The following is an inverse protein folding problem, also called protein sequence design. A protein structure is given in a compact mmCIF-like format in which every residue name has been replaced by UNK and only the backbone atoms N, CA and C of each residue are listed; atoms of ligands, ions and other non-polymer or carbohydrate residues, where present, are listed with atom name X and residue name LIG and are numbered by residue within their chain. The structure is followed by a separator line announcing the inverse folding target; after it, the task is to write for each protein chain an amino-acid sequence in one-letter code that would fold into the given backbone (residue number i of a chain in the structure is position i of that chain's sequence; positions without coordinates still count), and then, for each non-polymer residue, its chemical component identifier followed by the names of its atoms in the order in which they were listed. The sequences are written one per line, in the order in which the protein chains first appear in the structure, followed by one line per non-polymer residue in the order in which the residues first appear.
data_IF_235974162284
#
_entry.id   IF_235974162284
#
_cell.length_a   1.000
_cell.length_b   1.000
_cell.length_c   1.000
_cell.angle_alpha   90.00
_cell.angle_beta   90.00
_cell.angle_gamma   90.00
#
_symmetry.space_group_name_H-M   'P 1'
#
loop_
_entity.id
_entity.type
_entity.pdbx_description
1 polymer ?
#
# COMPACT_ATOMS: atom_id res chain seq x y z
N UNK A 1 15.86 -5.30 -31.03
CA UNK A 1 14.48 -4.63 -30.97
C UNK A 1 13.72 -5.04 -30.35
N UNK A 2 13.85 -4.49 -28.92
CA UNK A 2 13.18 -4.95 -27.70
C UNK A 2 12.38 -3.88 -26.55
N UNK A 3 13.40 -2.77 -26.35
CA UNK A 3 13.43 -2.24 -25.67
C UNK A 3 12.19 -1.37 -25.97
N UNK A 4 11.93 -0.65 -27.05
CA UNK A 4 10.78 0.62 -27.57
C UNK A 4 9.57 -0.29 -27.41
N UNK A 5 9.31 -1.90 -27.31
CA UNK A 5 7.89 -2.44 -27.38
C UNK A 5 7.42 -3.06 -25.74
N UNK A 6 8.30 -2.77 -25.08
CA UNK A 6 7.98 -2.88 -23.58
C UNK A 6 7.80 -1.73 -22.91
N UNK A 7 8.06 -0.23 -23.20
CA UNK A 7 7.96 0.83 -23.14
C UNK A 7 6.49 0.77 -23.14
N UNK A 8 5.73 0.99 -24.66
CA UNK A 8 4.89 1.44 -25.21
C UNK A 8 3.60 -0.03 -24.35
N UNK A 9 3.61 -0.85 -24.19
CA UNK A 9 3.27 -2.37 -23.59
C UNK A 9 2.90 -1.29 -21.77
N UNK A 10 3.93 -1.05 -21.65
CA UNK A 10 3.66 -0.74 -19.78
C UNK A 10 3.39 1.08 -20.22
N UNK A 11 2.99 1.53 -20.84
CA UNK A 11 2.47 2.53 -20.95
C UNK A 11 0.92 2.46 -20.95
N UNK A 12 0.42 1.33 -21.67
CA UNK A 12 -0.90 1.23 -21.92
C UNK A 12 -1.75 0.44 -20.89
N UNK A 13 -0.99 -0.24 -20.36
CA UNK A 13 -1.10 -1.12 -19.43
C UNK A 13 -1.50 0.03 -18.15
N UNK A 14 -0.52 1.06 -17.69
CA UNK A 14 -0.49 2.06 -16.64
C UNK A 14 -1.97 2.67 -16.80
N UNK A 15 -2.10 3.20 -18.52
CA UNK A 15 -3.25 3.64 -18.83
C UNK A 15 -4.67 3.01 -18.30
N UNK A 16 -4.55 1.67 -18.35
CA UNK A 16 -5.66 1.20 -18.32
C UNK A 16 -6.43 0.90 -16.66
N UNK A 17 -5.14 0.72 -16.14
CA UNK A 17 -5.21 0.62 -14.18
C UNK A 17 -5.94 1.80 -14.00
N UNK A 18 -4.87 2.96 -14.57
CA UNK A 18 -5.77 4.49 -13.94
C UNK A 18 -6.78 4.65 -14.59
N UNK A 19 -7.57 4.35 -15.99
CA UNK A 19 -8.99 4.20 -16.37
C UNK A 19 -9.83 3.44 -14.90
N UNK A 20 -9.44 2.19 -14.61
CA UNK A 20 -9.95 1.51 -14.08
C UNK A 20 -10.46 2.01 -12.65
N UNK A 21 -9.17 2.51 -11.89
CA UNK A 21 -9.70 3.56 -10.41
C UNK A 21 -10.57 4.45 -10.91
N UNK A 22 -10.23 5.33 -12.13
CA UNK A 22 -11.02 6.89 -12.04
C UNK A 22 -13.03 6.45 -12.34
N UNK A 23 -12.45 5.19 -13.27
CA UNK A 23 -14.25 4.93 -13.60
C UNK A 23 -15.31 4.21 -11.76
N UNK A 24 -14.01 3.65 -11.33
CA UNK A 24 -14.90 3.07 -10.03
C UNK A 24 -14.94 4.16 -8.91
N UNK A 25 -13.60 5.13 -9.07
CA UNK A 25 -13.75 6.50 -7.96
C UNK A 25 -14.93 7.34 -8.37
N UNK A 26 -15.52 7.20 -9.45
CA UNK A 26 -16.53 8.42 -10.10
C UNK A 26 -18.06 7.63 -9.81
N UNK A 27 -18.30 6.18 -9.76
CA UNK A 27 -19.31 5.79 -9.24
C UNK A 27 -19.74 5.74 -8.42
N UNK A 28 -18.32 5.20 -7.20
CA UNK A 28 -18.25 4.83 -5.77
C UNK A 28 -17.09 5.74 -4.77
N UNK A 29 -17.01 7.10 -5.09
CA UNK A 29 -16.72 7.93 -3.99
C UNK A 29 -16.15 7.82 -3.09
N UNK A 30 -17.23 7.42 -2.19
CA UNK A 30 -17.38 7.31 -1.27
C UNK A 30 -17.15 5.68 -0.27
N UNK A 31 -16.30 4.82 -1.25
CA UNK A 31 -15.56 3.79 -0.78
C UNK A 31 -14.17 4.20 -0.93
N UNK A 32 -13.31 5.39 -1.13
CA UNK A 32 -11.91 5.98 -1.20
C UNK A 32 -11.90 7.21 -0.44
N UNK A 33 -11.27 7.08 1.12
CA UNK A 33 -11.35 8.11 2.07
C UNK A 33 -9.96 8.51 2.15
N UNK A 34 -9.96 10.06 2.08
CA UNK A 34 -8.41 9.83 2.34
C UNK A 34 -8.08 10.13 3.25
N UNK A 35 -6.59 9.22 3.54
CA UNK A 35 -5.89 9.17 4.82
C UNK A 35 -4.65 8.66 4.57
N UNK A 36 -3.77 9.36 5.63
CA UNK A 36 -2.24 8.79 5.91
C UNK A 36 -1.49 8.14 6.71
N UNK A 37 -0.27 7.47 6.70
CA UNK A 37 -0.18 6.73 8.20
C UNK A 37 1.02 7.66 8.57
N UNK A 38 1.11 7.53 9.72
CA UNK A 38 0.23 6.52 11.12
C UNK A 38 -0.88 6.92 11.32
N UNK A 39 -1.27 8.26 10.74
CA UNK A 39 -2.65 8.52 11.21
C UNK A 39 -3.93 8.34 10.33
N UNK A 40 -4.59 7.13 10.57
CA UNK A 40 -5.95 7.10 9.91
C UNK A 40 -7.55 7.42 9.68
N UNK A 41 -8.08 8.09 9.81
CA UNK A 41 -9.45 8.64 9.81
C UNK A 41 -10.63 7.34 10.06
N UNK A 42 -10.19 6.57 10.64
CA UNK A 42 -11.04 5.46 11.25
C UNK A 42 -10.88 5.00 12.60
N UNK A 43 -12.33 4.63 13.13
CA UNK A 43 -12.35 4.06 14.52
C UNK A 43 -11.64 2.68 14.55
N UNK A 44 -11.15 2.73 15.98
CA UNK A 44 -11.20 1.17 16.27
C UNK A 44 -11.71 0.63 16.00
N UNK A 45 -11.20 -0.44 15.29
CA UNK A 45 -11.67 -2.54 15.08
C UNK A 45 -12.68 -2.16 13.81
N UNK A 46 -12.66 -0.99 13.24
CA UNK A 46 -13.75 -0.41 11.88
C UNK A 46 -13.54 -2.27 10.92
N UNK A 47 -12.15 -2.14 10.63
CA UNK A 47 -12.31 -3.36 9.55
C UNK A 47 -12.03 -4.77 10.23
N UNK A 48 -12.56 -5.79 9.59
CA UNK A 48 -12.24 -7.35 9.57
C UNK A 48 -11.00 -7.44 9.02
N UNK A 49 -10.54 -6.97 7.88
CA UNK A 49 -9.90 -7.09 6.80
C UNK A 49 -9.16 -6.10 6.45
N UNK A 50 -7.72 -5.82 7.24
CA UNK A 50 -7.20 -4.42 6.33
C UNK A 50 -5.93 -4.97 5.45
N UNK A 51 -5.65 -4.85 4.21
CA UNK A 51 -4.70 -5.04 3.25
C UNK A 51 -3.65 -3.59 2.89
N UNK A 52 -2.37 -4.23 3.05
CA UNK A 52 -1.32 -3.09 3.26
C UNK A 52 -0.59 -3.77 1.80
N UNK A 53 -0.16 -3.00 0.61
CA UNK A 53 0.46 -3.22 -0.40
C UNK A 53 1.45 -2.47 -0.04
N UNK A 54 2.40 -2.17 -1.21
CA UNK A 54 3.83 -1.98 -1.46
C UNK A 54 4.40 -0.46 -0.56
N UNK A 55 3.33 -0.11 0.14
CA UNK A 55 3.76 1.16 0.51
C UNK A 55 4.56 0.82 2.20
N UNK A 56 4.64 0.20 2.62
CA UNK A 56 5.56 -0.14 4.24
C UNK A 56 6.88 -0.14 3.18
N UNK A 57 7.16 -1.73 3.05
CA UNK A 57 8.72 -2.33 3.16
C UNK A 57 9.23 -1.83 1.13
N UNK A 58 8.20 -2.20 0.37
CA UNK A 58 8.88 -1.90 -1.21
C UNK A 58 9.76 -0.15 -0.63
N UNK A 59 9.21 0.69 -0.10
CA UNK A 59 9.17 2.39 -0.20
C UNK A 59 10.39 2.30 1.20
N UNK A 60 10.66 0.87 1.73
CA UNK A 60 11.14 1.02 3.02
C UNK A 60 12.57 2.22 2.97
N UNK A 61 13.54 2.56 2.35
CA UNK A 61 14.07 4.12 1.57
C UNK A 61 13.65 5.15 2.29
N UNK A 62 12.37 5.76 2.41
CA UNK A 62 11.61 6.67 2.28
C UNK A 62 11.18 6.68 3.66
N UNK A 63 10.85 5.67 4.66
CA UNK A 63 10.87 5.53 5.89
C UNK A 63 11.76 5.69 7.02
N UNK A 64 11.57 5.98 8.22
CA UNK A 64 12.15 4.91 9.47
C UNK A 64 11.91 4.28 9.85
N UNK A 65 12.21 3.77 11.16
CA UNK A 65 11.72 2.44 11.77
C UNK A 65 10.63 3.08 12.67
N UNK A 66 10.64 4.17 12.81
CA UNK A 66 9.28 4.73 13.93
C UNK A 66 7.98 4.45 13.40
N UNK A 67 8.78 5.08 11.65
CA UNK A 67 7.28 5.32 10.70
C UNK A 67 6.52 3.96 10.89
N UNK A 68 7.44 3.03 10.21
CA UNK A 68 6.68 1.54 9.94
C UNK A 68 6.23 0.93 11.63
N UNK A 69 6.83 1.17 12.61
CA UNK A 69 6.45 0.51 13.44
C UNK A 69 4.99 1.46 13.81
N UNK A 70 4.99 2.50 14.25
CA UNK A 70 3.67 3.42 14.73
C UNK A 70 2.29 3.35 13.31
N UNK A 71 2.54 3.01 11.94
CA UNK A 71 1.90 2.35 10.95
C UNK A 71 1.23 1.05 10.98
N UNK A 72 1.95 0.20 11.70
CA UNK A 72 1.57 -1.18 11.84
C UNK A 72 0.96 -0.98 12.67
N UNK A 73 1.02 -0.18 13.96
CA UNK A 73 0.15 -0.02 15.19
C UNK A 73 -1.13 0.32 14.88
N UNK A 74 -1.18 1.76 13.90
CA UNK A 74 -2.45 2.27 13.16
C UNK A 74 -2.96 0.91 12.42
N UNK A 75 -2.67 0.70 11.93
CA UNK A 75 -3.50 -0.49 10.87
C UNK A 75 -4.03 -1.55 12.36
N UNK A 76 -3.01 -1.96 13.28
CA UNK A 76 -4.40 -2.77 13.64
C UNK A 76 -5.03 -2.41 14.91
N UNK A 77 -5.24 -1.01 15.45
CA UNK A 77 -6.12 -0.39 15.96
C UNK A 77 -7.36 0.10 15.10
N UNK A 78 -7.10 -0.16 13.79
CA UNK A 78 -8.46 0.18 12.82
C UNK A 78 -8.53 -1.19 12.48
N UNK A 79 -8.12 -2.56 12.93
CA UNK A 79 -8.19 -3.79 12.26
C UNK A 79 -9.16 -4.99 12.94
N UNK A 80 -9.69 -4.94 13.55
CA UNK A 80 -10.43 -5.86 14.52
C UNK A 80 -9.97 -7.83 13.90
N UNK A 81 -9.90 -7.91 13.11
CA UNK A 81 -9.79 -9.28 12.56
C UNK A 81 -8.14 -9.63 12.18
N UNK A 82 -7.98 -9.40 10.99
CA UNK A 82 -6.76 -9.63 10.27
C UNK A 82 -6.14 -8.34 9.22
N UNK A 83 -4.91 -8.37 9.56
CA UNK A 83 -3.83 -7.22 8.74
C UNK A 83 -3.11 -8.05 8.03
N UNK A 84 -2.80 -7.95 7.04
CA UNK A 84 -1.77 -8.37 5.52
C UNK A 84 -1.07 -7.03 5.02
N UNK A 85 0.08 -7.35 5.40
CA UNK A 85 0.97 -6.53 4.79
C UNK A 85 2.23 -7.41 3.31
N UNK A 86 1.68 -6.55 2.65
CA UNK A 86 2.91 -7.17 1.33
C UNK A 86 3.41 -6.04 0.48
N UNK A 87 4.57 -5.92 0.01
CA UNK A 87 5.44 -7.31 0.32
C UNK A 87 6.09 -6.80 1.63
N UNK A 88 7.32 -7.91 2.38
CA UNK A 88 7.84 -7.84 2.97
C UNK A 88 10.04 -7.66 2.74
N UNK A 89 9.58 -7.09 1.43
CA UNK A 89 11.08 -6.64 0.83
C UNK A 89 11.13 -5.75 0.09
N UNK A 90 12.19 -5.23 -0.32
CA UNK A 90 12.18 -4.12 -0.98
C UNK A 90 11.89 -3.97 -2.24
N UNK A 91 12.13 -3.02 -3.46
CA UNK A 91 11.66 -3.12 -5.18
C UNK A 91 13.01 -3.72 -5.66
N UNK A 92 14.31 -4.35 -4.80
CA UNK A 92 15.30 -4.94 -5.25
C UNK A 92 14.97 -6.44 -4.69
N UNK A 93 14.11 -6.57 -4.26
CA UNK A 93 13.72 -8.13 -3.45
C UNK A 93 14.79 -8.89 -2.68
N UNK A 94 15.48 -7.83 -1.97
CA UNK A 94 16.05 -7.69 -0.32
C UNK A 94 14.96 -7.55 0.85
N UNK A 95 15.11 -8.50 1.75
CA UNK A 95 14.43 -8.41 3.17
C UNK A 95 14.36 -7.32 3.14
N UNK A 96 13.35 -6.75 3.73
CA UNK A 96 13.81 -5.56 4.58
C UNK A 96 14.03 -5.25 6.17
N UNK A 97 14.91 -4.71 5.88
CA UNK A 97 15.74 -4.26 7.53
C UNK A 97 14.89 -4.09 9.03
N UNK A 98 13.65 -3.97 8.60
CA UNK A 98 12.77 -3.01 9.73
C UNK A 98 11.69 -4.70 10.19
N UNK A 99 11.48 -5.74 9.08
CA UNK A 99 10.84 -7.00 10.28
C UNK A 99 11.72 -7.67 11.06
N UNK A 100 12.66 -8.07 11.36
CA UNK A 100 13.15 -8.28 12.37
C UNK A 100 13.11 -7.43 13.41
N UNK A 101 12.75 -6.21 13.10
CA UNK A 101 12.61 -5.20 14.17
C UNK A 101 11.39 -4.89 14.82
N UNK A 102 10.59 -5.67 14.37
CA UNK A 102 9.33 -5.26 14.42
C UNK A 102 8.29 -6.35 15.12
#
# INVERSE_FOLDING_TARGET
MGFLQKSRAHARTARTRIRYFFSDFKIHPQRYVAGELPELPFADDEFDLTLVSYLLFAYQERFDYEFHRDSILEIMRVTRGEARIYPTVTFEAKPSEYIPML
#
